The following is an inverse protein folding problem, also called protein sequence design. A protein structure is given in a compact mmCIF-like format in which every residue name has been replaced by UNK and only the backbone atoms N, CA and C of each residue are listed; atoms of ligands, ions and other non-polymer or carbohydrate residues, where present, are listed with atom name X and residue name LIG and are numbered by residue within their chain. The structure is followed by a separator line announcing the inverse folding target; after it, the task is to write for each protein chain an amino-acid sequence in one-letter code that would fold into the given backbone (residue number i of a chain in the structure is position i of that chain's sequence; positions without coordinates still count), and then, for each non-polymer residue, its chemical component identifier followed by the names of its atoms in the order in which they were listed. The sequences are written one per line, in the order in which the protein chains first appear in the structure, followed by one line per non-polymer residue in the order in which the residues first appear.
data_IF_449052616698
#
_entry.id   IF_449052616698
#
_cell.length_a   1.000
_cell.length_b   1.000
_cell.length_c   1.000
_cell.angle_alpha   90.00
_cell.angle_beta   90.00
_cell.angle_gamma   90.00
#
_symmetry.space_group_name_H-M   'P 1'
#
loop_
_entity.id
_entity.type
_entity.pdbx_description
1 polymer ?
#
# COMPACT_ATOMS: atom_id res chain seq x y z
N UNK A 1 -2.93 14.82 -1.10
CA UNK A 1 -1.66 13.72 -0.80
C UNK A 1 -0.49 13.88 -2.46
N UNK A 2 -1.22 13.68 -3.50
CA UNK A 2 -0.80 13.23 -4.36
C UNK A 2 -0.18 14.33 -5.36
N UNK A 3 -0.95 15.59 -5.29
CA UNK A 3 -0.44 17.04 -5.61
C UNK A 3 0.87 16.96 -4.81
N UNK A 4 1.52 17.07 -3.28
CA UNK A 4 2.48 17.09 -2.51
C UNK A 4 3.93 16.31 -2.69
N UNK A 5 3.87 15.18 -3.92
CA UNK A 5 4.92 14.63 -3.71
C UNK A 5 5.86 15.38 -4.49
N UNK A 6 7.00 15.34 -4.32
CA UNK A 6 8.78 15.94 -4.72
C UNK A 6 9.31 15.00 -4.76
N UNK A 7 10.03 15.23 -6.44
CA UNK A 7 10.93 14.34 -6.38
C UNK A 7 12.77 14.52 -6.11
N UNK A 8 12.96 13.58 -5.76
CA UNK A 8 14.27 13.78 -4.82
C UNK A 8 14.10 13.68 -3.19
N UNK A 9 12.58 13.50 -3.32
CA UNK A 9 12.88 13.13 -1.36
C UNK A 9 12.68 11.96 -0.98
N UNK A 10 13.61 11.24 0.27
CA UNK A 10 13.49 10.25 0.96
C UNK A 10 12.06 10.00 1.32
N UNK A 11 11.66 9.44 1.03
CA UNK A 11 10.03 9.46 1.17
C UNK A 11 10.16 7.66 2.55
N UNK A 12 9.45 7.17 3.06
CA UNK A 12 9.77 6.47 4.01
C UNK A 12 9.81 5.11 3.15
N UNK A 13 9.93 3.83 4.01
CA UNK A 13 9.12 2.19 3.45
C UNK A 13 7.25 2.56 3.10
N UNK A 14 6.72 2.24 2.34
CA UNK A 14 5.18 3.13 2.06
C UNK A 14 4.87 1.20 1.63
N UNK A 15 3.55 0.45 2.07
CA UNK A 15 2.57 -0.35 1.49
C UNK A 15 1.06 0.69 1.45
N UNK A 16 0.61 1.24 -0.05
CA UNK A 16 -0.85 1.49 0.14
C UNK A 16 -1.71 -0.19 -0.86
N UNK A 17 -2.93 0.20 0.33
CA UNK A 17 -3.51 -0.91 -0.03
C UNK A 17 -5.48 -0.27 -0.73
N UNK A 18 -5.36 -1.14 -1.64
CA UNK A 18 -6.78 -0.74 -1.90
C UNK A 18 -7.26 -1.90 -2.53
N UNK A 19 -8.70 -1.70 -3.07
CA UNK A 19 -9.36 -3.28 -3.49
C UNK A 19 -10.18 -2.54 -5.04
N UNK A 20 -10.12 -3.24 -5.89
CA UNK A 20 -9.87 -3.57 -7.49
C UNK A 20 -11.93 -2.83 -7.42
N UNK A 21 -12.28 -4.01 -7.17
CA UNK A 21 -13.76 -3.73 -6.76
C UNK A 21 -14.66 -2.36 -5.99
N UNK A 22 -13.73 -1.69 -5.51
CA UNK A 22 -14.05 -0.12 -5.02
C UNK A 22 -14.96 1.04 -5.20
N UNK A 23 -15.97 0.59 -5.59
CA UNK A 23 -16.91 1.53 -5.81
C UNK A 23 -17.57 2.86 -5.42
N UNK A 24 -17.37 2.70 -4.35
CA UNK A 24 -16.80 4.14 -3.58
C UNK A 24 -15.62 5.02 -3.32
N UNK A 25 -14.40 4.26 -3.26
CA UNK A 25 -13.02 5.07 -3.55
C UNK A 25 -12.57 4.28 -4.60
N UNK A 26 -12.47 4.84 -5.69
CA UNK A 26 -11.92 4.03 -6.88
C UNK A 26 -10.21 3.78 -6.84
N UNK A 27 -9.93 2.95 -7.28
CA UNK A 27 -8.80 2.37 -6.56
C UNK A 27 -7.40 3.07 -7.08
N UNK A 28 -7.97 3.37 -8.47
CA UNK A 28 -6.79 4.51 -9.09
C UNK A 28 -6.22 5.60 -8.53
N UNK A 29 -6.85 5.90 -7.01
CA UNK A 29 -6.02 6.82 -6.44
C UNK A 29 -5.06 6.44 -5.60
N UNK A 30 -4.78 5.05 -5.52
CA UNK A 30 -4.15 3.91 -5.00
C UNK A 30 -2.23 3.98 -5.98
N UNK A 31 -2.88 3.63 -7.05
CA UNK A 31 -2.20 3.31 -8.17
C UNK A 31 -1.52 4.64 -9.11
N UNK A 32 -2.02 5.75 -8.73
CA UNK A 32 -1.31 7.25 -9.05
C UNK A 32 -0.28 7.53 -8.00
N UNK A 33 -0.96 7.56 -6.86
CA UNK A 33 0.01 7.73 -5.85
C UNK A 33 1.33 6.26 -5.55
N UNK A 34 0.96 5.54 -5.49
CA UNK A 34 2.24 4.41 -5.41
C UNK A 34 2.82 5.02 -6.16
N UNK A 35 2.21 5.40 -8.05
CA UNK A 35 3.32 5.30 -9.43
C UNK A 35 4.37 6.50 -9.04
N UNK A 36 3.40 7.81 -8.07
CA UNK A 36 4.20 8.91 -8.13
C UNK A 36 5.51 8.83 -7.35
N UNK A 37 5.11 8.42 -5.81
CA UNK A 37 6.12 7.77 -4.70
C UNK A 37 7.33 7.37 -5.35
N UNK A 38 7.06 6.05 -5.83
CA UNK A 38 8.03 5.52 -6.72
C UNK A 38 9.14 6.01 -7.84
N UNK A 39 8.63 6.93 -7.94
CA UNK A 39 9.20 7.94 -9.36
C UNK A 39 10.33 8.55 -8.32
N UNK A 40 9.16 9.42 -7.54
CA UNK A 40 9.79 10.72 -7.01
C UNK A 40 11.21 10.17 -5.82
N UNK A 41 11.04 9.37 -5.58
CA UNK A 41 11.73 8.78 -3.86
C UNK A 41 13.54 8.35 -4.19
N UNK A 42 14.24 9.13 -3.40
CA UNK A 42 15.39 8.99 -3.27
C UNK A 42 15.58 8.20 -2.62
N UNK A 43 15.17 7.40 -1.65
CA UNK A 43 15.19 6.42 -0.91
C UNK A 43 15.56 5.23 -1.51
N UNK A 44 16.15 3.83 -0.77
CA UNK A 44 16.09 2.72 -1.09
C UNK A 44 14.79 2.08 -0.27
N UNK A 45 14.28 2.53 0.38
CA UNK A 45 12.70 1.73 0.55
C UNK A 45 11.82 1.61 0.06
N UNK A 46 11.09 0.57 0.08
CA UNK A 46 10.41 -0.10 -0.99
C UNK A 46 8.63 0.67 -0.57
N UNK A 47 8.36 1.47 -1.98
CA UNK A 47 7.02 1.61 -2.19
C UNK A 47 6.30 0.48 -3.09
N UNK A 48 5.18 -0.29 -2.62
CA UNK A 48 4.15 -1.24 -2.37
C UNK A 48 3.13 -0.59 -2.69
N UNK A 49 2.47 -1.22 -3.61
CA UNK A 49 0.93 -1.17 -3.66
C UNK A 49 0.47 -2.92 -3.57
N UNK A 50 -0.51 -3.14 -2.55
CA UNK A 50 -1.50 -4.48 -2.63
C UNK A 50 -3.09 -4.46 -2.39
N UNK A 51 -3.50 -4.43 -3.82
CA UNK A 51 -4.50 -4.35 -4.29
C UNK A 51 -5.40 -5.76 -4.35
N UNK A 52 -6.18 -5.66 -3.82
CA UNK A 52 -7.25 -7.02 -3.50
C UNK A 52 -8.00 -6.77 -4.96
N UNK A 53 -8.04 -8.13 -5.52
CA UNK A 53 -8.46 -8.25 -6.73
C UNK A 53 -10.57 -8.38 -6.86
N UNK A 54 -10.49 -9.41 -5.61
CA UNK A 54 -12.12 -9.82 -5.61
C UNK A 54 -12.60 -9.48 -3.80
N UNK A 55 -12.19 -8.23 -3.53
CA UNK A 55 -13.20 -7.15 -2.50
C UNK A 55 -13.43 -5.64 -3.50
N UNK A 56 -14.10 -5.43 -2.29
CA UNK A 56 -15.03 -3.77 -2.56
C UNK A 56 -14.15 -2.57 -1.37
N UNK A 57 -15.23 -2.23 -1.11
CA UNK A 57 -14.18 -1.19 -0.01
C UNK A 57 -14.04 -1.70 1.67
N UNK A 58 -14.47 -2.84 1.66
CA UNK A 58 -14.21 -3.10 2.95
C UNK A 58 -15.27 -4.30 3.69
N UNK A 59 -16.69 -3.47 3.23
CA UNK A 59 -17.81 -4.02 3.92
C UNK A 59 -17.78 -5.95 3.14
N UNK A 60 -18.45 -6.97 4.00
CA UNK A 60 -18.59 -8.07 3.40
C UNK A 60 -16.87 -8.78 2.91
N UNK A 61 -16.24 -8.26 3.13
CA UNK A 61 -14.96 -8.97 3.11
C UNK A 61 -14.90 -10.15 3.77
N UNK A 62 -14.47 -11.47 3.33
CA UNK A 62 -14.48 -12.41 3.91
C UNK A 62 -13.17 -12.65 4.78
N UNK A 63 -13.50 -13.47 6.19
CA UNK A 63 -12.41 -13.17 6.97
C UNK A 63 -11.08 -13.89 6.86
N UNK A 64 -11.05 -14.81 5.76
CA UNK A 64 -9.61 -15.45 5.04
C UNK A 64 -8.94 -13.68 4.43
N UNK A 65 -9.63 -13.29 3.38
CA UNK A 65 -9.26 -11.73 2.66
C UNK A 65 -8.20 -11.21 4.29
N UNK A 66 -9.44 -10.88 5.12
CA UNK A 66 -9.08 -10.08 6.18
C UNK A 66 -7.79 -10.41 7.03
N UNK A 67 -7.80 -11.81 7.42
CA UNK A 67 -6.41 -12.59 7.45
C UNK A 67 -5.24 -12.02 6.72
N UNK A 68 -5.37 -12.18 5.55
CA UNK A 68 -4.30 -11.69 4.56
C UNK A 68 -3.44 -10.25 4.52
N UNK A 69 -4.79 -10.11 4.20
CA UNK A 69 -4.24 -8.54 4.37
C UNK A 69 -3.58 -7.81 5.53
N UNK A 70 -4.69 -8.03 6.73
CA UNK A 70 -3.64 -7.66 8.16
C UNK A 70 -2.51 -8.72 8.26
N UNK A 71 -2.31 -10.03 7.44
CA UNK A 71 -0.86 -10.81 7.28
C UNK A 71 -0.11 -9.73 6.84
N UNK A 72 -0.08 -9.09 5.24
CA UNK A 72 0.97 -8.23 4.86
C UNK A 72 0.90 -7.30 5.50
N UNK A 73 0.01 -6.62 5.66
CA UNK A 73 0.13 -4.90 6.69
C UNK A 73 1.48 -5.26 7.64
N UNK A 74 1.29 -5.97 8.91
CA UNK A 74 1.87 -6.35 10.03
C UNK A 74 2.89 -6.75 9.57
N UNK A 75 3.26 -7.52 8.61
CA UNK A 75 4.38 -8.42 8.23
C UNK A 75 5.60 -7.36 7.43
N UNK A 76 5.00 -6.82 6.91
CA UNK A 76 5.70 -5.11 6.40
C UNK A 76 6.07 -4.59 7.28
N UNK A 77 5.22 -3.89 8.42
CA UNK A 77 5.76 -2.98 9.07
C UNK A 77 6.46 -3.75 10.63
N UNK A 78 6.60 -5.09 11.23
CA UNK A 78 7.31 -5.85 11.75
C UNK A 78 8.49 -5.73 11.16
N UNK A 79 8.76 -6.55 9.41
CA UNK A 79 9.48 -6.36 8.54
C UNK A 79 10.51 -5.04 8.75
N UNK A 80 9.99 -3.64 8.43
CA UNK A 80 10.67 -2.60 8.94
C UNK A 80 11.23 -1.51 9.48
N UNK A 81 10.33 -2.14 10.71
CA UNK A 81 10.63 -2.12 11.81
C UNK A 81 11.63 -3.03 12.95
N UNK A 82 12.43 -3.74 12.07
CA UNK A 82 13.47 -5.00 12.83
C UNK A 82 13.13 -6.00 13.54
N UNK A 83 11.62 -6.16 13.72
CA UNK A 83 10.94 -7.13 14.52
C UNK A 83 10.73 -9.13 13.52
N UNK A 84 10.98 -9.01 12.25
CA UNK A 84 11.63 -9.69 11.84
C UNK A 84 12.70 -9.42 10.99
N UNK A 85 13.74 -10.69 11.64
CA UNK A 85 14.92 -11.10 10.90
C UNK A 85 15.06 -11.30 9.31
N UNK A 86 15.70 -10.82 8.61
CA UNK A 86 16.08 -10.95 7.01
C UNK A 86 16.14 -12.54 6.88
#
# INVERSE_FOLDING_TARGET
PYHNVKEGTAYPATLITAAEGDSRVHPFHARKMTAALQYATASDEPILARIESKAGHGAGKPVTKRVQEYTDVYAFLMWKLGMLSR
#
